data_IF_418800522373
#
_entry.id   IF_418800522373
#
_cell.length_a   1.000
_cell.length_b   1.000
_cell.length_c   1.000
_cell.angle_alpha   90.00
_cell.angle_beta   90.00
_cell.angle_gamma   90.00
#
_symmetry.space_group_name_H-M   'P 1'
#
loop_
_entity.id
_entity.type
_entity.pdbx_description
1 polymer ?
#
# COMPACT_ATOMS: atom_id res chain seq x y z
N UNK A 1 3.88 -25.03 -6.21
CA UNK A 1 4.69 -24.75 -5.69
C UNK A 1 5.42 -23.33 -5.55
N UNK A 2 4.94 -22.81 -4.26
CA UNK A 2 4.53 -21.30 -4.06
C UNK A 2 5.78 -20.33 -4.04
N UNK A 3 6.33 -19.44 -4.73
CA UNK A 3 7.57 -19.08 -4.98
C UNK A 3 8.11 -18.71 -3.70
N UNK A 4 9.45 -18.58 -3.47
CA UNK A 4 9.73 -17.85 -2.33
C UNK A 4 10.15 -16.84 -2.54
N UNK A 5 9.33 -16.31 -2.11
CA UNK A 5 9.47 -14.40 -2.30
C UNK A 5 10.94 -14.27 -1.32
N UNK A 6 11.55 -13.46 -2.13
CA UNK A 6 12.71 -12.90 -1.68
C UNK A 6 13.00 -12.51 -0.73
N UNK A 7 13.97 -13.26 0.30
CA UNK A 7 13.85 -12.53 1.77
C UNK A 7 15.28 -11.63 1.16
N UNK A 8 14.37 -10.41 1.23
CA UNK A 8 15.75 -9.22 1.47
C UNK A 8 16.29 -9.31 2.39
N UNK A 9 17.38 -9.98 3.05
CA UNK A 9 18.32 -10.14 3.67
C UNK A 9 18.63 -8.43 4.50
N UNK A 10 18.61 -7.78 3.91
CA UNK A 10 18.72 -5.90 4.38
C UNK A 10 17.13 -5.12 3.93
N UNK A 11 16.80 -4.49 4.79
CA UNK A 11 15.73 -3.59 4.27
C UNK A 11 16.13 -2.42 5.42
N UNK A 12 15.89 -1.46 4.70
CA UNK A 12 16.15 0.04 5.64
C UNK A 12 17.58 -0.11 6.02
N UNK A 13 18.66 -1.18 5.76
CA UNK A 13 20.12 -1.09 6.59
C UNK A 13 19.51 -1.80 7.56
N UNK A 14 18.17 -2.60 8.09
CA UNK A 14 18.14 -3.60 8.94
C UNK A 14 18.21 -4.99 8.64
N UNK A 15 18.86 -5.79 8.96
CA UNK A 15 19.62 -7.12 9.20
C UNK A 15 18.31 -7.99 9.48
N UNK A 16 17.78 -8.11 8.59
CA UNK A 16 16.46 -9.14 9.27
C UNK A 16 16.80 -10.37 9.59
N UNK A 17 17.57 -11.03 9.37
CA UNK A 17 18.35 -12.72 10.21
C UNK A 17 18.41 -12.37 11.01
N UNK A 18 19.16 -11.02 11.76
CA UNK A 18 20.07 -10.66 13.19
C UNK A 18 19.12 -10.45 14.16
N UNK A 19 17.63 -9.79 13.64
CA UNK A 19 16.73 -9.23 14.46
C UNK A 19 16.36 -10.07 15.86
N UNK A 20 16.74 -9.23 17.05
CA UNK A 20 16.54 -10.33 18.50
C UNK A 20 15.07 -10.65 18.98
N UNK A 21 15.13 -11.85 19.22
CA UNK A 21 13.82 -12.60 19.64
C UNK A 21 14.01 -12.59 21.43
N UNK A 22 12.97 -11.97 21.70
CA UNK A 22 12.80 -11.17 22.79
C UNK A 22 11.38 -11.87 23.51
N UNK A 23 11.65 -13.23 24.30
CA UNK A 23 10.25 -14.00 25.23
C UNK A 23 9.51 -12.94 26.06
N UNK A 24 8.46 -13.69 26.23
CA UNK A 24 7.10 -12.97 27.02
C UNK A 24 7.27 -12.37 27.88
N UNK A 25 7.94 -13.23 29.17
CA UNK A 25 8.16 -12.62 30.56
C UNK A 25 9.32 -11.43 30.20
N UNK A 26 10.44 -11.31 29.17
CA UNK A 26 11.21 -10.03 29.32
C UNK A 26 9.89 -8.89 28.13
N UNK A 27 9.36 -9.13 27.62
CA UNK A 27 8.43 -8.04 27.23
C UNK A 27 7.30 -7.49 27.68
N UNK A 28 7.43 -8.69 29.11
CA UNK A 28 6.46 -7.50 29.98
C UNK A 28 7.36 -6.77 31.23
N UNK A 29 8.41 -6.98 31.06
CA UNK A 29 9.83 -6.13 31.70
C UNK A 29 10.08 -4.98 30.84
N UNK A 30 9.67 -5.02 29.82
CA UNK A 30 10.77 -4.08 28.75
C UNK A 30 9.15 -3.01 28.65
N UNK A 31 8.00 -3.69 28.73
CA UNK A 31 6.91 -2.85 28.92
C UNK A 31 6.56 -1.90 30.26
N UNK A 32 7.47 -2.54 31.41
CA UNK A 32 6.58 -1.84 32.77
C UNK A 32 7.41 -0.92 32.77
N UNK A 33 9.05 -0.96 31.82
CA UNK A 33 10.41 -0.03 32.10
C UNK A 33 9.89 1.10 31.16
N UNK A 34 8.82 1.03 29.96
CA UNK A 34 8.40 1.63 28.79
C UNK A 34 7.69 2.96 29.12
N UNK A 35 6.59 2.11 30.15
CA UNK A 35 5.79 3.23 30.99
C UNK A 35 6.32 3.63 32.23
N UNK A 36 7.78 3.98 32.72
CA UNK A 36 8.38 4.80 33.43
C UNK A 36 9.53 5.16 32.83
N UNK A 37 9.63 5.46 31.22
CA UNK A 37 10.07 6.67 30.40
C UNK A 37 11.72 6.31 29.92
N UNK A 38 12.02 5.13 29.75
CA UNK A 38 13.18 4.28 29.63
C UNK A 38 12.91 4.25 27.87
N UNK A 39 13.59 5.31 27.65
CA UNK A 39 13.91 5.19 25.82
C UNK A 39 14.69 3.98 25.75
N UNK A 40 15.81 3.41 26.09
CA UNK A 40 16.39 2.34 25.46
C UNK A 40 15.81 0.86 25.65
N UNK A 41 14.60 0.36 26.53
CA UNK A 41 13.82 -0.42 26.71
C UNK A 41 12.84 -0.31 25.58
N UNK A 42 12.07 0.67 25.05
CA UNK A 42 11.32 1.20 23.63
C UNK A 42 12.19 1.00 22.58
N UNK A 43 13.59 0.97 22.58
CA UNK A 43 14.59 0.89 21.29
C UNK A 43 14.34 -1.09 21.08
N UNK A 44 14.51 -1.07 22.55
CA UNK A 44 14.82 -2.81 22.45
C UNK A 44 13.18 -3.40 22.13
N UNK A 45 12.52 -2.86 22.49
CA UNK A 45 11.09 -3.80 22.66
C UNK A 45 10.63 -3.68 20.60
N UNK A 46 11.21 -1.93 20.16
CA UNK A 46 10.46 -1.79 18.84
C UNK A 46 11.35 -3.22 17.90
N UNK A 47 12.65 -3.43 18.17
CA UNK A 47 13.71 -4.03 17.57
C UNK A 47 13.38 -5.52 17.48
N UNK A 48 12.88 -5.93 18.73
CA UNK A 48 12.58 -7.48 18.84
C UNK A 48 10.76 -7.73 18.33
N UNK A 49 10.08 -6.62 17.95
CA UNK A 49 8.97 -6.88 17.34
C UNK A 49 9.20 -6.40 15.93
N UNK A 50 10.12 -6.15 15.03
CA UNK A 50 10.21 -5.75 13.50
C UNK A 50 9.49 -7.00 13.05
N UNK A 51 10.20 -8.04 13.37
CA UNK A 51 9.57 -9.27 12.72
C UNK A 51 7.97 -9.49 12.58
N UNK A 52 7.14 -9.06 13.59
CA UNK A 52 5.73 -8.93 13.05
C UNK A 52 4.97 -7.78 12.16
N UNK A 53 6.26 -6.91 12.03
CA UNK A 53 6.09 -5.73 10.31
C UNK A 53 6.50 -6.68 9.64
N UNK A 54 7.77 -7.44 9.47
CA UNK A 54 8.15 -7.85 8.30
C UNK A 54 6.91 -8.68 7.63
N UNK A 55 6.48 -9.83 8.92
CA UNK A 55 5.36 -10.75 8.75
C UNK A 55 3.88 -10.10 8.15
N UNK A 56 3.73 -8.73 8.27
CA UNK A 56 2.62 -8.10 7.59
C UNK A 56 2.90 -7.61 6.47
N UNK A 57 3.96 -6.80 6.16
CA UNK A 57 4.31 -6.39 4.24
C UNK A 57 4.23 -7.40 3.87
N UNK A 58 4.51 -8.63 4.45
CA UNK A 58 3.79 -10.12 3.22
C UNK A 58 3.03 -10.04 2.74
N UNK A 59 1.91 -9.79 3.34
CA UNK A 59 0.22 -9.83 3.09
C UNK A 59 0.55 -8.04 1.76
N UNK A 60 0.81 -7.56 1.56
CA UNK A 60 0.81 -6.29 0.76
C UNK A 60 1.80 -6.58 -0.79
N UNK A 61 2.52 -7.33 -0.87
CA UNK A 61 3.82 -7.94 -1.76
C UNK A 61 2.93 -7.99 -3.06
N UNK A 62 1.47 -7.80 -3.22
CA UNK A 62 0.77 -7.53 -4.60
C UNK A 62 0.60 -5.92 -4.70
N UNK A 63 1.36 -4.93 -3.56
CA UNK A 63 0.94 -3.47 -4.00
C UNK A 63 2.39 -2.89 -4.87
N UNK A 64 2.47 -2.24 -6.13
CA UNK A 64 3.48 -2.25 -6.63
C UNK A 64 4.54 -0.79 -5.65
N UNK A 65 4.47 -0.73 -4.33
CA UNK A 65 4.99 0.07 -3.52
C UNK A 65 6.38 -0.48 -3.28
N UNK A 66 6.88 0.23 -2.82
CA UNK A 66 8.37 -0.14 -2.30
C UNK A 66 8.36 -0.73 -0.80
N UNK A 67 8.90 -2.31 -0.88
CA UNK A 67 8.91 -3.15 0.32
C UNK A 67 9.48 -2.17 1.55
N UNK A 68 10.51 -1.70 1.46
CA UNK A 68 11.38 -0.42 2.39
C UNK A 68 10.51 0.55 2.62
N UNK A 69 9.82 1.05 2.11
CA UNK A 69 8.50 2.48 2.64
C UNK A 69 7.82 1.81 3.19
N UNK A 70 6.66 0.41 2.90
CA UNK A 70 6.05 -0.53 3.41
C UNK A 70 6.85 -0.75 4.64
N UNK A 71 7.91 -0.80 4.81
CA UNK A 71 8.09 -1.42 6.10
C UNK A 71 8.74 -0.35 6.86
N UNK A 72 9.05 1.17 6.40
CA UNK A 72 9.21 2.18 7.30
C UNK A 72 7.53 2.32 8.22
N UNK A 73 6.68 2.61 7.05
CA UNK A 73 5.01 2.91 7.37
C UNK A 73 4.55 1.66 8.28
N UNK A 74 5.29 0.56 8.10
CA UNK A 74 4.76 -0.66 9.40
C UNK A 74 5.55 -0.29 10.93
N UNK A 75 6.73 -0.11 10.93
CA UNK A 75 7.10 0.69 11.93
C UNK A 75 6.69 1.65 12.64
N UNK A 76 6.51 2.85 11.86
CA UNK A 76 5.53 3.73 12.18
C UNK A 76 4.08 3.07 13.02
N UNK A 77 3.15 2.21 12.49
CA UNK A 77 2.22 1.62 12.94
C UNK A 77 2.65 0.27 14.51
N UNK A 78 3.51 0.15 14.00
CA UNK A 78 4.42 -0.55 15.55
C UNK A 78 4.68 0.50 16.60
N UNK A 79 5.30 1.51 16.30
CA UNK A 79 5.92 2.80 17.20
C UNK A 79 4.47 3.22 17.94
N UNK A 80 3.74 3.67 17.00
CA UNK A 80 2.35 4.17 17.39
C UNK A 80 1.32 2.51 18.11
N UNK A 81 1.48 1.42 18.18
CA UNK A 81 0.73 0.88 18.98
C UNK A 81 2.16 0.67 20.26
N UNK A 82 2.68 0.52 20.23
CA UNK A 82 3.98 0.64 21.50
C UNK A 82 3.32 1.65 22.42
N UNK A 83 3.37 2.87 22.02
CA UNK A 83 3.01 3.83 22.78
C UNK A 83 1.20 4.22 23.06
N UNK A 84 0.50 3.75 22.60
CA UNK A 84 -0.83 3.32 23.34
C UNK A 84 -1.10 1.98 23.59
N UNK A 85 -0.18 1.34 23.31
CA UNK A 85 -0.91 0.19 24.34
C UNK A 85 -1.31 -0.13 26.08
N UNK A 86 -2.25 -0.48 26.05
CA UNK A 86 -2.66 -0.85 27.91
C UNK A 86 -2.17 -2.28 28.40
N UNK A 87 -1.52 -2.62 29.14
CA UNK A 87 -1.31 -3.79 29.41
C UNK A 87 -2.41 -4.11 30.79
N UNK A 88 -3.55 -3.57 30.85
CA UNK A 88 -4.32 -3.95 31.68
C UNK A 88 -5.42 -4.66 31.25
N UNK A 89 -5.82 -4.63 29.68
CA UNK A 89 -6.62 -4.35 29.18
C UNK A 89 -6.63 -6.72 28.77
N UNK A 90 -5.76 -6.51 29.05
CA UNK A 90 -5.87 -8.47 29.23
C UNK A 90 -5.20 -9.03 27.59
N UNK A 91 -5.13 -8.31 26.85
CA UNK A 91 -4.85 -9.04 25.80
C UNK A 91 -3.29 -9.13 25.18
N UNK A 92 -2.80 -9.73 24.40
CA UNK A 92 -1.50 -9.67 23.84
C UNK A 92 -1.00 -8.69 22.82
N UNK A 93 -0.11 -8.08 22.78
CA UNK A 93 0.54 -6.77 22.52
C UNK A 93 0.34 -6.61 20.69
N UNK A 94 0.73 -8.29 20.22
CA UNK A 94 0.67 -8.55 18.72
C UNK A 94 -0.61 -8.38 18.68
N UNK A 95 -2.16 -8.73 19.33
CA UNK A 95 -3.18 -8.57 18.57
C UNK A 95 -3.54 -7.34 18.48
N UNK A 96 -3.12 -6.23 19.20
CA UNK A 96 -3.38 -4.79 19.43
C UNK A 96 -2.71 -3.73 18.01
N UNK A 97 -0.66 -4.62 18.09
CA UNK A 97 -0.42 -4.09 17.29
C UNK A 97 -0.68 -4.81 15.38
N UNK A 98 -0.94 -5.47 15.04
CA UNK A 98 -1.36 -6.24 14.05
C UNK A 98 -2.67 -5.18 13.42
N UNK A 99 -3.60 -4.94 13.93
CA UNK A 99 -4.44 -4.05 13.29
C UNK A 99 -4.06 -2.39 13.01
N UNK A 100 -3.41 -2.24 14.00
CA UNK A 100 -2.65 -0.27 13.69
C UNK A 100 -1.13 -0.18 13.03
N UNK A 101 -0.38 -1.47 13.06
CA UNK A 101 0.35 -2.03 11.57
C UNK A 101 -0.79 -1.73 9.78
N UNK A 102 -1.32 -2.64 9.85
CA UNK A 102 -2.23 -2.45 8.70
C UNK A 102 -3.00 -1.32 8.82
N UNK A 103 -3.40 -0.68 9.49
CA UNK A 103 -4.26 0.44 9.53
C UNK A 103 -3.31 1.78 8.46
N UNK A 104 -1.88 1.97 9.56
CA UNK A 104 -1.15 2.55 8.73
C UNK A 104 -0.69 2.36 7.29
N UNK A 105 -0.36 1.17 7.13
CA UNK A 105 -0.17 0.63 5.67
C UNK A 105 -1.30 0.86 4.93
N UNK A 106 -2.54 0.73 5.16
CA UNK A 106 -3.66 0.88 4.25
C UNK A 106 -3.76 2.36 4.26
N UNK A 107 -3.53 3.54 5.06
CA UNK A 107 -3.84 4.94 4.49
C UNK A 107 -2.83 4.95 4.11
N UNK A 108 -1.11 4.67 4.14
CA UNK A 108 -0.07 5.21 3.25
C UNK A 108 -0.51 4.89 1.89
N UNK A 109 -1.10 3.65 1.46
CA UNK A 109 -1.45 2.95 0.01
C UNK A 109 -2.56 4.31 -0.18
N UNK A 110 -3.61 4.32 0.45
CA UNK A 110 -4.48 5.15 0.08
C UNK A 110 -4.03 6.95 -0.31
N UNK A 111 -3.45 7.27 0.52
CA UNK A 111 -2.55 8.42 0.33
C UNK A 111 -1.41 8.96 -0.29
N UNK A 112 -0.33 8.01 -0.88
CA UNK A 112 0.60 8.08 -1.63
C UNK A 112 0.06 7.45 -2.91
N UNK A 113 -0.79 8.22 -3.75
CA UNK A 113 -1.17 8.38 -5.42
C UNK A 113 -0.62 9.88 -5.83
N UNK A 114 -0.09 9.26 -7.20
CA UNK A 114 0.12 10.64 -8.08
C UNK A 114 -0.34 12.08 -8.09
N UNK A 115 -1.96 10.85 -7.89
CA UNK A 115 -3.11 11.91 -8.39
C UNK A 115 -4.13 11.59 -7.11
N UNK A 116 -4.77 12.81 -6.55
CA UNK A 116 -5.18 12.75 -5.12
C UNK A 116 -7.14 12.50 -5.64
N UNK A 117 -7.15 11.14 -5.89
CA UNK A 117 -8.63 10.98 -5.73
C UNK A 117 -9.48 11.02 -4.80
N UNK A 118 -11.22 11.28 -4.55
CA UNK A 118 -11.66 11.29 -3.43
C UNK A 118 -12.58 9.81 -3.02
N UNK A 119 -12.54 9.89 -2.12
CA UNK A 119 -12.87 8.25 -1.03
C UNK A 119 -14.17 8.03 -1.49
N UNK A 120 -15.58 8.83 -2.28
CA UNK A 120 -16.41 8.25 -2.37
C UNK A 120 -16.11 7.84 -4.28
N UNK A 121 -15.27 8.51 -4.40
CA UNK A 121 -15.08 8.24 -6.21
C UNK A 121 -14.12 7.10 -6.52
N UNK A 122 -13.45 6.72 -5.43
CA UNK A 122 -12.02 5.53 -5.19
C UNK A 122 -13.31 4.28 -4.90
N UNK A 123 -14.75 4.00 -3.44
CA UNK A 123 -15.19 3.58 -3.46
C UNK A 123 -15.96 2.72 -4.64
N UNK A 124 -16.38 4.11 -5.24
CA UNK A 124 -17.33 3.99 -6.47
C UNK A 124 -16.36 2.95 -7.68
N UNK A 125 -15.21 3.27 -7.79
CA UNK A 125 -14.45 2.80 -8.82
C UNK A 125 -13.92 1.02 -8.02
N UNK A 126 -13.51 0.41 -6.72
CA UNK A 126 -13.86 -0.70 -6.14
C UNK A 126 -15.23 -1.25 -6.30
N UNK A 127 -16.44 -0.58 -6.39
CA UNK A 127 -17.31 -1.19 -6.37
C UNK A 127 -17.68 -1.95 -8.02
N UNK A 128 -17.56 -0.60 -9.01
CA UNK A 128 -17.41 -1.28 -10.30
C UNK A 128 -16.29 -2.17 -10.55
N UNK A 129 -15.26 -2.52 -9.75
CA UNK A 129 -14.09 -3.55 -10.28
C UNK A 129 -14.67 -4.34 -10.28
N UNK A 130 -14.91 -4.44 -9.00
CA UNK A 130 -15.33 -5.80 -7.41
C UNK A 130 -16.82 -6.35 -9.07
N UNK A 131 -17.71 -5.79 -9.17
CA UNK A 131 -18.96 -6.26 -9.63
C UNK A 131 -18.23 -6.39 -11.18
N UNK A 132 -17.68 -6.23 -12.05
CA UNK A 132 -16.84 -6.40 -13.25
C UNK A 132 -15.84 -8.01 -12.82
N UNK A 133 -15.52 -7.98 -11.90
CA UNK A 133 -15.14 -9.47 -11.62
C UNK A 133 -15.45 -10.67 -11.65
N UNK A 134 -16.66 -10.40 -10.47
CA UNK A 134 -17.69 -11.30 -10.69
C UNK A 134 -18.78 -11.48 -11.42
N UNK A 135 -19.00 -11.01 -12.31
CA UNK A 135 -19.73 -10.96 -13.54
C UNK A 135 -19.34 -11.89 -14.64
N UNK A 136 -17.63 -11.51 -14.83
CA UNK A 136 -16.44 -12.15 -15.50
C UNK A 136 -16.51 -13.48 -15.12
N UNK A 137 -16.78 -13.44 -13.81
CA UNK A 137 -16.28 -15.40 -13.28
C UNK A 137 -17.46 -15.78 -13.18
N UNK A 138 -18.59 -15.58 -13.58
CA UNK A 138 -19.88 -16.25 -14.21
C UNK A 138 -20.46 -16.01 -15.40
N UNK A 139 -19.88 -15.23 -16.20
CA UNK A 139 -20.84 -15.31 -17.82
C UNK A 139 -19.62 -15.36 -18.74
N UNK A 140 -17.69 -15.60 -18.13
CA UNK A 140 -17.04 -15.85 -19.01
C UNK A 140 -16.99 -14.76 -20.18
N UNK A 141 -17.32 -13.43 -19.91
CA UNK A 141 -17.32 -12.42 -20.98
C UNK A 141 -17.45 -10.86 -20.48
N UNK A 142 -16.85 -10.02 -20.46
CA UNK A 142 -17.19 -8.78 -19.95
C UNK A 142 -18.48 -7.92 -20.19
N UNK A 143 -18.51 -7.62 -19.23
CA UNK A 143 -19.66 -6.74 -19.11
C UNK A 143 -19.86 -5.27 -20.23
N UNK A 144 -20.98 -5.16 -20.29
CA UNK A 144 -21.05 -3.54 -21.11
C UNK A 144 -21.60 -2.64 -20.05
N UNK A 145 -21.43 -1.31 -19.98
CA UNK A 145 -22.04 -0.69 -19.28
C UNK A 145 -22.96 -0.82 -18.36
N UNK A 146 -23.71 -0.83 -19.46
CA UNK A 146 -25.33 -1.12 -18.85
C UNK A 146 -25.49 -2.43 -17.95
N UNK A 147 -24.80 -3.49 -17.86
CA UNK A 147 -25.00 -4.41 -17.47
C UNK A 147 -23.97 -3.84 -16.12
N UNK A 148 -22.94 -3.73 -16.14
CA UNK A 148 -21.74 -2.98 -15.07
C UNK A 148 -22.68 -2.21 -14.03
N UNK A 149 -23.81 -1.24 -14.37
CA UNK A 149 -24.95 -0.51 -13.96
C UNK A 149 -25.83 -1.20 -13.22
N UNK A 150 -26.30 -2.06 -13.94
CA UNK A 150 -27.06 -2.53 -13.26
C UNK A 150 -26.69 -3.65 -12.15
N UNK A 151 -25.58 -4.28 -12.09
CA UNK A 151 -24.76 -5.07 -11.15
C UNK A 151 -24.13 -4.38 -9.92
N UNK A 152 -23.46 -3.47 -10.53
CA UNK A 152 -23.22 -2.15 -9.13
C UNK A 152 -23.90 -1.58 -8.80
N UNK A 153 -24.95 -1.14 -8.98
CA UNK A 153 -26.03 0.14 -8.51
C UNK A 153 -25.84 1.21 -8.45
N UNK A 154 -24.54 1.80 -9.60
CA UNK A 154 -24.17 3.07 -9.73
C UNK A 154 -24.35 3.37 -11.10
N UNK A 155 -24.83 4.35 -11.34
CA UNK A 155 -25.14 5.13 -12.15
C UNK A 155 -23.78 5.04 -13.69
N UNK A 156 -24.15 4.89 -14.94
CA UNK A 156 -23.00 5.20 -16.03
C UNK A 156 -22.12 6.29 -15.98
N UNK A 157 -22.18 7.57 -15.64
CA UNK A 157 -21.54 8.18 -15.43
C UNK A 157 -20.68 8.37 -14.20
N UNK A 158 -21.06 7.42 -13.12
CA UNK A 158 -20.52 7.32 -12.40
C UNK A 158 -18.95 6.34 -12.21
N UNK A 159 -19.73 5.40 -12.80
CA UNK A 159 -18.53 3.81 -13.13
C UNK A 159 -17.23 4.54 -14.17
N UNK A 160 -18.02 5.58 -15.41
CA UNK A 160 -16.70 6.19 -16.14
C UNK A 160 -16.07 6.95 -15.52
N UNK A 161 -16.48 7.87 -14.48
CA UNK A 161 -15.40 8.84 -13.87
C UNK A 161 -15.06 8.09 -13.15
N UNK A 162 -15.47 7.41 -12.24
CA UNK A 162 -14.74 6.64 -11.26
C UNK A 162 -13.31 5.43 -11.80
N UNK A 163 -13.64 4.70 -13.06
CA UNK A 163 -12.64 3.97 -13.47
C UNK A 163 -11.47 4.76 -14.01
N UNK A 164 -11.98 5.88 -14.41
CA UNK A 164 -11.19 7.12 -15.22
C UNK A 164 -10.29 7.46 -14.19
N UNK A 165 -10.55 7.86 -12.77
CA UNK A 165 -10.17 8.66 -11.88
C UNK A 165 -9.21 7.20 -11.24
N UNK A 166 -9.30 6.13 -11.15
CA UNK A 166 -8.17 5.42 -10.17
C UNK A 166 -7.30 4.70 -11.34
N UNK A 167 -7.14 5.19 -12.76
CA UNK A 167 -6.20 4.49 -13.87
C UNK A 167 -4.69 5.15 -13.41
N UNK A 168 -3.94 4.68 -13.38
CA UNK A 168 -2.65 4.98 -13.16
C UNK A 168 -2.17 5.71 -14.30
N UNK A 169 -1.01 7.18 -13.58
CA UNK A 169 -0.47 7.92 -14.75
C UNK A 169 0.52 7.30 -15.70
N UNK A 170 0.54 7.30 -16.68
CA UNK A 170 1.94 7.07 -17.47
C UNK A 170 2.83 7.99 -17.37
N UNK A 171 4.19 7.35 -17.69
CA UNK A 171 5.47 8.25 -17.90
C UNK A 171 5.88 8.77 -19.08
N UNK A 172 5.82 10.58 -19.15
CA UNK A 172 6.16 10.81 -20.20
C UNK A 172 7.26 10.32 -21.05
N UNK A 173 8.08 10.17 -19.89
CA UNK A 173 9.07 9.33 -20.58
C UNK A 173 9.05 8.02 -20.83
N UNK A 174 7.84 7.22 -21.06
CA UNK A 174 7.68 5.91 -21.38
C UNK A 174 8.21 6.16 -23.30
N UNK A 175 8.62 4.76 -23.75
CA UNK A 175 8.58 4.89 -24.92
C UNK A 175 7.82 3.88 -25.74
N UNK A 176 7.23 5.27 -26.70
CA UNK A 176 6.61 4.82 -27.64
C UNK A 176 6.52 3.81 -28.61
N UNK A 177 8.00 3.93 -29.06
CA UNK A 177 8.40 3.30 -30.30
C UNK A 177 10.15 3.26 -30.07
N UNK A 178 10.41 1.88 -29.55
CA UNK A 178 12.28 1.72 -29.45
C UNK A 178 13.02 0.68 -31.08
N UNK A 179 11.90 0.55 -31.93
CA UNK A 179 13.31 -0.32 -32.63
C UNK A 179 13.84 0.69 -34.07
N UNK A 180 15.35 0.25 -33.78
CA UNK A 180 16.24 0.97 -34.74
C UNK A 180 16.39 2.31 -34.77
N UNK A 181 16.18 2.96 -33.90
CA UNK A 181 16.50 4.64 -34.05
C UNK A 181 16.34 5.61 -32.58
N UNK A 182 16.66 6.55 -32.45
CA UNK A 182 16.17 7.13 -31.46
C UNK A 182 14.74 6.92 -30.93
N UNK A 183 15.16 7.02 -29.95
CA UNK A 183 13.40 5.98 -28.88
C UNK A 183 12.61 7.12 -28.98
N UNK A 184 11.06 7.36 -29.76
CA UNK A 184 10.09 8.32 -29.66
C UNK A 184 9.40 8.36 -28.14
N UNK A 185 9.81 9.19 -27.23
CA UNK A 185 8.53 9.24 -25.94
C UNK A 185 7.33 9.61 -25.89
N UNK A 186 6.56 9.51 -25.05
CA UNK A 186 5.29 10.06 -24.92
C UNK A 186 5.10 11.64 -25.10
N UNK A 187 6.42 12.37 -24.25
CA UNK A 187 6.33 13.63 -24.02
C UNK A 187 6.76 14.67 -25.62
N UNK A 188 7.13 13.32 -26.49
CA UNK A 188 7.30 14.69 -27.87
C UNK A 188 5.91 14.36 -28.58
N UNK A 189 4.73 13.27 -28.69
CA UNK A 189 3.57 13.59 -28.71
C UNK A 189 2.61 14.73 -28.10
N UNK A 190 3.13 15.30 -27.11
CA UNK A 190 1.54 16.27 -26.08
C UNK A 190 2.37 17.58 -27.13
N UNK A 191 1.47 18.02 -27.88
CA UNK A 191 1.40 19.25 -27.67
C UNK A 191 0.96 20.61 -26.71
N UNK A 192 1.83 21.49 -26.80
CA UNK A 192 1.35 22.38 -25.70
C UNK A 192 0.33 23.90 -26.79
N UNK A 193 -0.77 23.45 -26.01
CA UNK A 193 -1.73 24.19 -26.70
C UNK A 193 -1.84 25.65 -26.50
N UNK A 194 -1.02 26.15 -25.62
CA UNK A 194 -0.95 27.83 -25.53
C UNK A 194 0.23 28.28 -25.82
N UNK A 195 0.65 27.55 -26.40
CA UNK A 195 2.49 28.12 -27.16
C UNK A 195 2.24 27.60 -28.75
N UNK A 196 1.03 27.56 -29.15
CA UNK A 196 0.97 27.82 -30.51
C UNK A 196 0.98 29.15 -31.14
N UNK A 197 2.79 29.30 -30.77
CA UNK A 197 3.32 30.42 -31.72
C UNK A 197 2.92 30.40 -32.69
N UNK A 198 2.07 30.94 -33.30
CA UNK A 198 1.51 31.35 -34.74
C UNK A 198 3.33 31.16 -35.92
N UNK A 199 3.22 29.78 -36.65
CA UNK A 199 4.63 30.01 -37.27
C UNK A 199 3.80 30.40 -38.62
N UNK A 200 4.26 31.52 -39.21
CA UNK A 200 4.02 32.51 -39.84
C UNK A 200 4.77 31.81 -40.94
#
# INVERSE_FOLDING_TARGET
MIGMALYKVEICGVNTAKLPLIDNEEKDELFRRIKSGDAGARELYIEGNLRLVLSIIQRFSNSNENVDDLFQIGCIGLMKAIDNFDTEQGVRFSTYAVPMIIGEIRRYLRDNNSIRVSRSLRDNAYRAIYAKEAFIRENNREPTIEELSEVSGLSREDIVNAMDAVQTPVSLYEPVYSEGGDALYIMDQVSDKKNREENW
#
